data_IF_379963409896
#
_entry.id   IF_379963409896
#
_cell.length_a   1.000
_cell.length_b   1.000
_cell.length_c   1.000
_cell.angle_alpha   90.00
_cell.angle_beta   90.00
_cell.angle_gamma   90.00
#
_symmetry.space_group_name_H-M   'P 1'
#
loop_
_entity.id
_entity.type
_entity.pdbx_description
1 polymer ?
#
# COMPACT_ATOMS: atom_id res chain seq x y z
N UNK A 1 15.63 6.78 15.02
CA UNK A 1 15.17 5.45 14.19
C UNK A 1 14.56 7.10 12.92
N UNK A 2 14.46 6.24 11.85
CA UNK A 2 14.40 6.66 10.82
C UNK A 2 13.28 6.13 10.04
N UNK A 3 11.89 6.84 9.97
CA UNK A 3 11.24 5.99 8.57
C UNK A 3 11.66 6.89 7.87
N UNK A 4 11.46 5.44 6.11
CA UNK A 4 11.20 6.38 5.31
C UNK A 4 10.20 6.52 4.37
N UNK A 5 10.08 7.15 3.19
CA UNK A 5 8.56 6.48 2.58
C UNK A 5 9.21 5.94 1.28
N UNK A 6 7.80 4.95 1.59
CA UNK A 6 7.69 4.11 -0.03
C UNK A 6 6.72 4.18 -0.57
N UNK A 7 6.91 4.18 -1.89
CA UNK A 7 5.75 4.01 -3.07
C UNK A 7 5.14 3.04 -3.33
N UNK A 8 4.02 2.60 -2.58
CA UNK A 8 3.25 0.99 -2.77
C UNK A 8 2.64 1.50 -3.84
N UNK A 9 2.90 0.10 -5.25
CA UNK A 9 1.99 0.27 -6.13
C UNK A 9 1.08 -1.43 -6.01
N UNK A 10 -0.10 -1.20 -6.69
CA UNK A 10 -1.01 -2.49 -6.79
C UNK A 10 -2.04 -2.35 -7.33
N UNK A 11 -3.06 -2.98 -6.92
CA UNK A 11 -4.37 -3.16 -7.45
C UNK A 11 -5.29 -3.57 -5.95
N UNK A 12 -6.18 -2.82 -6.39
CA UNK A 12 -7.14 -3.45 -5.14
C UNK A 12 -8.81 -4.08 -5.81
N UNK A 13 -9.84 -4.56 -5.57
CA UNK A 13 -10.83 -5.06 -5.88
C UNK A 13 -12.15 -3.63 -5.71
N UNK A 14 -12.59 -3.61 -6.67
CA UNK A 14 -13.78 -2.41 -6.38
C UNK A 14 -14.53 -3.19 -7.11
N UNK A 15 -15.99 -3.43 -6.43
CA UNK A 15 -17.01 -4.30 -6.88
C UNK A 15 -16.30 -5.40 -7.42
N UNK A 16 -16.95 -5.39 -9.37
CA UNK A 16 -15.58 -6.49 -10.05
C UNK A 16 -14.53 -6.06 -10.34
N UNK A 17 -14.01 -5.04 -10.47
CA UNK A 17 -13.30 -4.51 -10.76
C UNK A 17 -11.88 -4.68 -10.41
N UNK A 18 -10.77 -4.89 -10.88
CA UNK A 18 -9.36 -4.56 -10.20
C UNK A 18 -8.90 -2.76 -10.62
N UNK A 19 -8.96 -2.00 -9.89
CA UNK A 19 -8.57 -0.91 -9.69
C UNK A 19 -7.12 -0.43 -9.50
N UNK A 20 -6.07 0.13 -9.99
CA UNK A 20 -4.84 0.46 -9.78
C UNK A 20 -4.43 1.56 -8.93
N UNK A 21 -3.58 1.11 -8.34
CA UNK A 21 -3.52 2.30 -7.15
C UNK A 21 -1.89 2.58 -6.53
N UNK A 22 -1.58 4.09 -5.91
CA UNK A 22 -0.42 4.20 -5.99
C UNK A 22 -0.41 5.01 -4.14
N UNK A 23 0.13 4.57 -3.49
CA UNK A 23 0.35 5.30 -2.12
C UNK A 23 1.81 5.35 -2.05
N UNK A 24 1.88 6.24 -0.86
CA UNK A 24 3.05 6.70 -0.47
C UNK A 24 2.83 6.41 1.23
N UNK A 25 3.57 5.39 1.35
CA UNK A 25 3.88 4.55 2.94
C UNK A 25 4.86 5.18 3.51
N UNK A 26 5.08 6.04 4.47
CA UNK A 26 6.02 6.13 5.69
C UNK A 26 6.02 4.76 6.49
N UNK A 27 7.42 3.96 6.47
CA UNK A 27 7.90 2.91 7.04
C UNK A 27 9.22 3.10 6.96
N UNK A 28 9.89 1.97 8.17
CA UNK A 28 11.18 1.72 8.77
C UNK A 28 11.65 0.99 7.40
N UNK A 29 10.75 -0.22 7.14
CA UNK A 29 11.40 -1.35 5.77
C UNK A 29 10.02 -1.46 4.77
N UNK A 30 10.41 -2.25 3.77
CA UNK A 30 9.15 -2.65 2.54
C UNK A 30 7.84 -3.25 3.58
N UNK A 31 8.45 -4.35 4.38
CA UNK A 31 7.15 -5.33 4.66
C UNK A 31 6.73 -4.43 5.35
N UNK A 32 7.07 -3.18 6.23
CA UNK A 32 6.12 -2.45 6.95
C UNK A 32 5.57 -1.83 6.40
N UNK A 33 5.92 -1.14 5.53
CA UNK A 33 5.38 -0.41 4.15
C UNK A 33 3.98 -1.37 3.68
N UNK A 34 3.97 -2.71 3.46
CA UNK A 34 3.18 -3.19 2.89
C UNK A 34 1.92 -3.40 3.72
N UNK A 35 2.02 -4.00 5.27
CA UNK A 35 1.74 -4.03 6.40
C UNK A 35 0.83 -2.96 6.30
N UNK A 36 1.66 -1.66 6.71
CA UNK A 36 0.49 -0.73 6.69
C UNK A 36 -0.16 -0.43 5.69
N UNK A 37 0.02 -0.33 4.10
CA UNK A 37 -0.70 -0.19 2.94
C UNK A 37 -2.26 -1.04 3.34
N UNK A 38 -2.03 -2.49 3.95
CA UNK A 38 -3.01 -3.33 3.68
C UNK A 38 -4.15 -2.60 4.88
N UNK A 39 -3.54 -2.14 6.29
CA UNK A 39 -3.80 -1.35 7.08
C UNK A 39 -4.95 -0.09 6.77
N UNK A 40 -4.51 0.63 6.16
CA UNK A 40 -5.23 1.21 5.32
C UNK A 40 -6.37 1.47 4.30
N UNK A 41 -6.11 0.11 3.59
CA UNK A 41 -7.29 0.07 2.95
C UNK A 41 -7.96 -0.60 3.64
N UNK A 42 -7.75 -1.47 4.16
CA UNK A 42 -8.73 -2.50 5.35
C UNK A 42 -9.82 -1.16 6.21
N UNK A 43 -8.54 -0.29 6.59
CA UNK A 43 -9.86 0.69 7.34
C UNK A 43 -10.32 1.54 6.79
N UNK A 44 -10.29 2.21 5.57
CA UNK A 44 -11.08 3.44 5.21
C UNK A 44 -11.89 2.50 3.95
N UNK A 45 -11.67 1.18 3.41
CA UNK A 45 -12.34 0.78 2.54
C UNK A 45 -13.00 -0.71 2.48
N UNK A 46 -12.70 -0.70 4.27
CA UNK A 46 -12.98 -1.86 4.70
C UNK A 46 -13.14 -3.05 3.74
N UNK A 47 -11.82 -3.11 2.82
CA UNK A 47 -11.51 -4.42 2.28
C UNK A 47 -10.86 -5.68 2.69
N UNK A 48 -10.56 -6.54 2.61
CA UNK A 48 -10.38 -7.75 3.10
C UNK A 48 -8.64 -7.87 2.46
N UNK A 49 -7.68 -8.38 3.03
CA UNK A 49 -6.34 -8.01 2.45
C UNK A 49 -6.33 -8.91 1.03
N UNK A 50 -7.46 -10.09 0.56
CA UNK A 50 -7.28 -10.64 -0.28
C UNK A 50 -7.85 -10.16 -1.65
N UNK A 51 -8.60 -8.85 -1.33
CA UNK A 51 -8.96 -8.11 -2.28
C UNK A 51 -8.35 -6.89 -2.22
N UNK A 52 -6.82 -7.04 -1.87
CA UNK A 52 -5.46 -6.09 -2.19
C UNK A 52 -4.71 -6.31 -3.12
N UNK A 53 -3.92 -6.19 -3.88
CA UNK A 53 -2.91 -6.96 -4.57
C UNK A 53 -1.75 -5.26 -4.44
N UNK A 54 -0.15 -6.38 -3.60
CA UNK A 54 0.59 -5.08 -4.25
C UNK A 54 1.95 -5.61 -4.88
N UNK A 55 1.85 -5.14 -6.21
CA UNK A 55 2.33 -5.29 -7.33
C UNK A 55 4.04 -4.79 -7.02
N UNK A 56 4.40 -3.85 -5.93
CA UNK A 56 5.70 -3.66 -5.99
C UNK A 56 6.01 -2.66 -4.78
N UNK A 57 7.04 -2.46 -3.96
CA UNK A 57 7.22 -1.54 -3.31
C UNK A 57 8.72 -0.77 -3.59
N UNK A 58 8.54 0.10 -3.70
CA UNK A 58 10.09 1.16 -3.87
C UNK A 58 9.89 2.10 -3.50
N UNK A 59 11.41 2.79 -2.62
CA UNK A 59 11.43 3.97 -2.47
C UNK A 59 11.36 5.18 -2.76
N UNK A 60 10.16 5.96 -2.01
CA UNK A 60 10.14 7.39 -2.90
C UNK A 60 10.82 8.67 -2.13
N UNK A 61 11.51 8.82 -3.15
CA UNK A 61 12.60 9.93 -2.57
C UNK A 61 11.41 11.29 -2.77
N UNK A 62 11.53 11.52 -1.99
CA UNK A 62 10.52 13.43 -1.62
C UNK A 62 11.53 14.30 -1.45
N UNK A 63 11.31 15.39 -2.09
CA UNK A 63 12.59 16.51 -2.13
C UNK A 63 11.99 17.46 -1.18
#
# INVERSE_FOLDING_TARGET
MTEQKYEVKGTFLMGEDWVPYTKVIAAPNENQARERTFAVFGSKHNLKRRYIKVDGVSLAKTE
#
